data_IF_786380334354
#
_entry.id   IF_786380334354
#
_cell.length_a   1.000
_cell.length_b   1.000
_cell.length_c   1.000
_cell.angle_alpha   90.00
_cell.angle_beta   90.00
_cell.angle_gamma   90.00
#
_symmetry.space_group_name_H-M   'P 1'
#
loop_
_entity.id
_entity.type
_entity.pdbx_description
1 polymer ?
#
# COMPACT_ATOMS: atom_id res chain seq x y z
N UNK A 1 -13.23 -19.37 -5.16
CA UNK A 1 -12.91 -19.24 -6.50
C UNK A 1 -11.45 -19.64 -6.48
N UNK A 2 -11.19 -20.14 -7.54
CA UNK A 2 -9.58 -20.18 -7.95
C UNK A 2 -8.73 -19.02 -7.58
N UNK A 3 -7.47 -18.61 -7.29
CA UNK A 3 -7.08 -16.66 -6.96
C UNK A 3 -7.12 -16.37 -8.25
N UNK A 4 -6.95 -17.15 -9.38
CA UNK A 4 -7.51 -16.18 -10.66
C UNK A 4 -8.64 -15.67 -11.22
N UNK A 5 -9.35 -16.33 -10.82
CA UNK A 5 -10.76 -16.22 -11.08
C UNK A 5 -11.43 -15.31 -9.94
N UNK A 6 -10.65 -15.13 -8.88
CA UNK A 6 -11.58 -14.10 -7.92
C UNK A 6 -10.56 -12.44 -8.37
N UNK A 7 -9.38 -12.32 -8.87
CA UNK A 7 -8.85 -11.78 -9.66
C UNK A 7 -9.30 -10.76 -10.10
N UNK A 8 -10.23 -11.78 -11.32
CA UNK A 8 -10.81 -11.32 -12.48
C UNK A 8 -12.22 -10.64 -12.36
N UNK A 9 -12.90 -10.90 -11.15
CA UNK A 9 -13.99 -10.44 -10.61
C UNK A 9 -13.59 -9.23 -9.88
N UNK A 10 -12.49 -9.59 -9.12
CA UNK A 10 -12.15 -7.98 -8.43
C UNK A 10 -11.58 -7.22 -9.56
N UNK A 11 -10.98 -7.06 -10.38
CA UNK A 11 -11.36 -6.64 -11.25
C UNK A 11 -12.25 -6.33 -12.04
N UNK A 12 -13.30 -6.39 -12.02
CA UNK A 12 -14.74 -6.34 -13.36
C UNK A 12 -15.14 -5.16 -11.62
N UNK A 13 -15.25 -5.54 -10.38
CA UNK A 13 -15.89 -4.85 -10.10
C UNK A 13 -15.34 -3.24 -9.22
N UNK A 14 -13.79 -3.39 -9.35
CA UNK A 14 -12.85 -1.98 -9.78
C UNK A 14 -13.12 -1.54 -10.38
N UNK A 15 -13.57 -1.73 -11.80
CA UNK A 15 -14.08 -1.02 -13.36
C UNK A 15 -15.25 -0.02 -13.00
N UNK A 16 -16.22 -1.06 -12.48
CA UNK A 16 -17.28 -0.60 -12.57
C UNK A 16 -17.91 0.69 -11.02
N UNK A 17 -17.29 0.23 -9.94
CA UNK A 17 -17.42 1.11 -8.94
C UNK A 17 -16.44 2.58 -9.05
N UNK A 18 -15.45 2.32 -9.84
CA UNK A 18 -14.83 3.62 -9.66
C UNK A 18 -15.27 4.32 -11.14
N UNK A 19 -15.92 4.05 -12.21
CA UNK A 19 -16.62 4.95 -13.18
C UNK A 19 -14.97 4.78 -13.57
N UNK A 20 -14.37 3.96 -14.40
CA UNK A 20 -12.81 4.52 -14.96
C UNK A 20 -13.69 4.77 -16.67
N UNK A 21 -13.17 5.95 -16.96
CA UNK A 21 -14.00 6.02 -17.98
C UNK A 21 -12.67 6.43 -19.14
N UNK A 22 -11.55 6.16 -18.74
CA UNK A 22 -10.37 5.52 -19.32
C UNK A 22 -10.12 4.20 -18.98
N UNK A 23 -9.57 3.41 -20.06
CA UNK A 23 -9.07 1.67 -19.47
C UNK A 23 -7.41 2.02 -19.02
N UNK A 24 -7.29 1.52 -17.53
CA UNK A 24 -6.37 1.31 -17.11
C UNK A 24 -5.47 -0.02 -16.55
N UNK A 25 -3.80 0.23 -17.44
CA UNK A 25 -3.30 -0.57 -17.45
C UNK A 25 -2.79 -1.33 -16.48
N UNK A 26 -3.76 -2.77 -16.37
CA UNK A 26 -2.57 -3.19 -15.32
C UNK A 26 -1.52 -4.24 -15.93
N UNK A 27 -0.15 -4.50 -15.18
CA UNK A 27 0.94 -4.99 -15.17
C UNK A 27 0.96 -5.94 -14.35
N UNK A 28 1.79 -7.07 -14.39
CA UNK A 28 2.08 -8.21 -13.38
C UNK A 28 2.87 -7.79 -12.21
N UNK A 29 3.76 -6.03 -11.99
CA UNK A 29 4.14 -5.74 -10.85
C UNK A 29 3.07 -4.98 -9.89
N UNK A 30 1.74 -5.21 -10.78
CA UNK A 30 1.08 -3.87 -9.35
C UNK A 30 0.17 -4.88 -8.38
N UNK A 31 0.02 -3.94 -7.24
CA UNK A 31 -0.93 -5.02 -6.17
C UNK A 31 -2.06 -5.77 -6.69
N UNK A 32 -2.28 -6.54 -6.43
CA UNK A 32 -3.54 -8.00 -6.78
C UNK A 32 -4.84 -7.18 -7.03
N UNK A 33 -5.42 -7.48 -7.78
CA UNK A 33 -6.70 -6.61 -7.78
C UNK A 33 -7.82 -6.97 -6.39
N UNK A 34 -7.45 -7.97 -5.80
CA UNK A 34 -8.17 -8.13 -4.46
C UNK A 34 -7.14 -7.48 -3.26
N UNK A 35 -5.95 -7.43 -3.19
CA UNK A 35 -5.47 -6.68 -2.20
C UNK A 35 -5.93 -5.01 -2.70
N UNK A 36 -6.32 -4.49 -3.69
CA UNK A 36 -6.89 -3.12 -4.32
C UNK A 36 -7.78 -2.96 -3.74
N UNK A 37 -8.69 -3.79 -3.74
CA UNK A 37 -10.12 -3.70 -3.90
C UNK A 37 -10.27 -3.61 -2.24
N UNK A 38 -9.36 -4.35 -1.34
CA UNK A 38 -9.36 -4.59 -0.16
C UNK A 38 -9.20 -2.53 0.88
N UNK A 39 -8.06 -2.67 -0.14
CA UNK A 39 -7.30 -1.72 0.43
C UNK A 39 -8.87 -0.08 -0.01
N UNK A 40 -9.54 -0.34 -0.51
CA UNK A 40 -10.51 0.80 -1.35
C UNK A 40 -11.61 0.30 -0.38
N UNK A 41 -11.66 -0.59 -0.09
CA UNK A 41 -13.04 -1.16 1.08
C UNK A 41 -12.64 -0.73 2.16
N UNK A 42 -11.43 -0.90 2.59
CA UNK A 42 -11.01 -0.19 4.44
C UNK A 42 -10.71 1.49 4.23
N UNK A 43 -10.43 1.98 2.99
CA UNK A 43 -10.37 3.42 3.02
C UNK A 43 -12.00 3.96 2.66
N UNK A 44 -13.13 3.50 1.79
CA UNK A 44 -14.06 3.75 2.63
C UNK A 44 -15.13 3.76 3.30
N UNK A 45 -14.86 2.60 4.33
CA UNK A 45 -15.10 2.18 5.40
C UNK A 45 -14.84 2.86 6.72
N UNK A 46 -13.22 3.53 6.77
CA UNK A 46 -13.01 3.81 7.83
C UNK A 46 -11.97 5.37 7.68
N UNK A 47 -12.53 5.54 6.54
CA UNK A 47 -11.71 7.46 5.96
C UNK A 47 -11.18 7.88 6.79
N UNK A 48 -9.65 7.22 6.77
CA UNK A 48 -8.57 7.46 7.05
C UNK A 48 -7.75 9.00 6.89
N UNK A 49 -7.39 10.04 7.94
CA UNK A 49 -7.26 11.03 7.48
C UNK A 49 -5.56 11.34 6.90
N UNK A 50 -5.25 9.84 6.97
CA UNK A 50 -3.26 10.60 6.63
C UNK A 50 -3.01 8.91 5.80
N UNK A 51 -3.24 9.39 4.76
CA UNK A 51 -2.79 7.48 3.92
C UNK A 51 -1.15 7.83 3.37
N UNK A 52 -0.62 6.55 3.99
CA UNK A 52 1.14 6.39 3.25
C UNK A 52 0.85 5.21 2.23
N UNK A 53 1.42 5.19 0.88
CA UNK A 53 1.87 4.46 -0.07
C UNK A 53 3.46 4.45 0.03
N UNK A 54 4.12 2.91 0.05
CA UNK A 54 5.23 2.58 -0.63
C UNK A 54 5.77 1.90 -1.74
N UNK A 55 6.07 2.14 -2.70
CA UNK A 55 5.91 2.26 -3.98
C UNK A 55 4.77 2.60 -4.89
N UNK A 56 4.84 3.90 -5.31
CA UNK A 56 3.86 4.29 -6.16
C UNK A 56 3.25 3.46 -7.31
N UNK A 57 2.14 3.45 -7.83
CA UNK A 57 1.66 2.58 -9.05
C UNK A 57 0.41 2.52 -9.62
N UNK A 58 -0.04 1.67 -9.80
CA UNK A 58 -1.57 1.70 -9.88
C UNK A 58 -2.84 2.47 -9.08
N UNK A 59 -2.48 1.22 -7.63
CA UNK A 59 -3.00 1.38 -6.39
C UNK A 59 -3.04 2.82 -6.50
N UNK A 60 -2.18 4.11 -6.62
CA UNK A 60 -1.89 4.99 -5.92
C UNK A 60 -3.21 6.23 -6.94
N UNK A 61 -2.93 5.77 -8.53
CA UNK A 61 -4.73 6.03 -9.41
C UNK A 61 -5.63 5.87 -8.65
N UNK A 62 -5.95 4.31 -8.66
CA UNK A 62 -7.47 3.70 -7.98
C UNK A 62 -7.62 4.45 -6.64
N UNK A 63 -6.38 4.82 -5.57
CA UNK A 63 -7.13 5.32 -4.27
C UNK A 63 -7.27 6.66 -4.58
N UNK A 64 -6.73 7.81 -5.80
CA UNK A 64 -6.86 9.27 -5.96
C UNK A 64 -8.25 9.06 -6.59
N UNK A 65 -8.87 8.39 -7.17
CA UNK A 65 -9.74 8.54 -7.95
C UNK A 65 -11.22 7.90 -6.63
N UNK A 66 -10.76 7.41 -5.83
CA UNK A 66 -11.53 6.69 -5.23
C UNK A 66 -11.79 8.05 -3.82
N UNK A 67 -10.80 8.63 -3.82
CA UNK A 67 -10.60 9.61 -2.62
C UNK A 67 -11.51 11.05 -3.00
N UNK A 68 -11.37 11.17 -4.16
CA UNK A 68 -12.19 12.45 -5.29
C UNK A 68 -13.62 11.66 -5.13
N UNK A 69 -13.70 10.71 -6.04
CA UNK A 69 -15.34 10.42 -6.45
C UNK A 69 -15.99 10.22 -5.21
N UNK A 70 -15.78 9.83 -4.23
CA UNK A 70 -16.35 9.61 -2.37
C UNK A 70 -16.37 10.31 -1.66
N UNK A 71 -16.11 11.67 -2.20
CA UNK A 71 -15.38 13.09 -1.40
C UNK A 71 -14.69 12.44 -0.29
N UNK A 72 -14.07 11.76 0.13
CA UNK A 72 -13.04 11.91 1.19
C UNK A 72 -11.91 12.46 1.39
N UNK A 73 -12.06 13.42 2.51
CA UNK A 73 -10.90 14.23 2.77
C UNK A 73 -9.83 13.36 3.04
N UNK A 74 -8.95 13.30 2.62
CA UNK A 74 -7.70 12.72 3.08
C UNK A 74 -6.37 13.39 2.54
N UNK A 75 -5.27 13.40 3.11
CA UNK A 75 -3.46 13.31 2.52
C UNK A 75 -3.34 12.00 2.29
N UNK A 76 -3.02 11.81 0.92
CA UNK A 76 -2.44 10.86 0.20
C UNK A 76 -0.86 11.11 -0.02
N UNK A 77 -0.06 9.94 0.75
CA UNK A 77 1.26 10.48 0.14
C UNK A 77 1.80 8.94 -0.35
N UNK A 78 2.64 9.17 -1.61
CA UNK A 78 3.19 8.19 -2.01
C UNK A 78 4.70 8.18 -2.42
N UNK A 79 5.39 7.33 -1.56
CA UNK A 79 7.03 7.66 -2.18
C UNK A 79 7.33 7.04 -3.03
N UNK A 80 8.42 7.27 -3.65
CA UNK A 80 9.01 6.11 -4.79
C UNK A 80 10.20 6.80 -5.36
N UNK A 81 11.17 5.85 -5.57
CA UNK A 81 12.55 5.96 -5.87
C UNK A 81 13.17 6.03 -7.12
N UNK A 82 12.15 6.14 -8.21
CA UNK A 82 12.11 6.80 -9.29
C UNK A 82 11.04 7.55 -10.00
N UNK A 83 12.37 8.27 -10.25
CA UNK A 83 11.66 9.80 -10.78
C UNK A 83 11.16 9.81 -12.38
N UNK A 84 11.55 8.65 -12.75
CA UNK A 84 10.68 8.60 -14.02
C UNK A 84 9.34 8.05 -13.84
N UNK A 85 9.22 7.15 -12.70
CA UNK A 85 8.10 6.40 -12.41
C UNK A 85 7.01 7.07 -12.02
N UNK A 86 7.73 8.15 -11.08
CA UNK A 86 6.43 8.91 -10.37
C UNK A 86 5.84 10.32 -11.72
N UNK A 87 6.47 10.22 -12.40
CA UNK A 87 6.09 10.96 -14.23
C UNK A 87 5.29 10.10 -14.78
N UNK A 88 5.44 9.07 -14.80
CA UNK A 88 4.38 7.76 -15.83
C UNK A 88 3.13 7.93 -14.73
N UNK A 89 3.16 7.74 -13.58
CA UNK A 89 2.19 7.50 -12.47
C UNK A 89 0.84 8.96 -12.99
N UNK A 90 1.55 10.27 -12.78
CA UNK A 90 1.05 11.10 -12.79
C UNK A 90 0.21 11.31 -14.23
N UNK A 91 0.66 10.87 -15.70
CA UNK A 91 0.06 10.84 -16.43
C UNK A 91 -0.83 9.41 -16.54
N UNK A 92 -1.23 9.31 -15.38
CA UNK A 92 -2.50 8.28 -15.19
C UNK A 92 -3.60 8.82 -14.40
N UNK A 93 -3.05 9.76 -13.31
CA UNK A 93 -4.13 10.79 -12.48
C UNK A 93 -5.22 11.48 -13.31
N UNK A 94 -6.06 11.74 -12.77
CA UNK A 94 -7.15 12.35 -13.01
C UNK A 94 -6.71 14.28 -12.81
N UNK A 95 -7.10 15.22 -13.57
CA UNK A 95 -6.57 16.51 -12.98
C UNK A 95 -6.66 17.30 -11.72
N UNK A 96 -7.76 17.08 -11.20
CA UNK A 96 -8.16 16.82 -9.81
C UNK A 96 -7.63 15.97 -8.93
N UNK A 97 -6.92 14.70 -9.11
CA UNK A 97 -6.32 14.24 -7.98
C UNK A 97 -5.37 14.72 -7.23
N UNK A 98 -5.84 14.40 -5.54
CA UNK A 98 -4.40 15.16 -5.03
C UNK A 98 -3.46 13.93 -4.85
N UNK A 99 -2.28 14.04 -4.60
CA UNK A 99 -1.32 12.83 -4.24
C UNK A 99 -0.08 14.01 -4.35
N UNK A 100 0.52 13.48 -3.17
CA UNK A 100 1.72 14.31 -2.36
C UNK A 100 2.82 13.48 -3.10
N UNK A 101 3.68 13.11 -4.01
CA UNK A 101 4.55 11.71 -4.18
C UNK A 101 5.98 12.77 -3.44
N UNK A 102 6.07 11.41 -2.40
CA UNK A 102 7.89 12.04 -1.80
C UNK A 102 8.71 10.93 -2.41
N UNK A 103 9.18 12.12 -3.28
CA UNK A 103 10.56 10.92 -4.05
C UNK A 103 11.72 11.00 -2.71
N UNK A 104 12.39 9.67 -2.58
CA UNK A 104 13.50 9.18 -1.93
C UNK A 104 14.18 7.88 -2.46
N UNK A 105 16.01 8.82 -2.84
CA UNK A 105 16.59 7.88 -3.09
C UNK A 105 16.53 6.48 -2.18
N UNK A 106 17.51 5.13 -2.88
CA UNK A 106 17.58 3.77 -1.81
C UNK A 106 18.92 4.28 -1.20
N UNK A 107 19.35 5.04 0.08
CA UNK A 107 20.40 5.60 0.40
C UNK A 107 20.68 4.83 1.69
N UNK A 108 19.65 4.94 2.13
CA UNK A 108 19.53 4.38 3.59
C UNK A 108 20.08 2.81 4.33
N UNK A 109 20.82 2.85 5.30
CA UNK A 109 21.46 1.17 5.11
C UNK A 109 20.47 1.08 6.41
N UNK A 110 19.83 -0.20 6.23
CA UNK A 110 18.89 -1.12 7.15
C UNK A 110 19.42 -2.42 7.71
N UNK A 111 18.68 -3.09 8.43
CA UNK A 111 18.89 -4.35 8.65
C UNK A 111 18.00 -4.81 9.34
N UNK A 112 17.89 -6.04 8.96
CA UNK A 112 16.65 -7.24 9.00
C UNK A 112 16.90 -8.44 9.18
N UNK A 113 17.13 -8.92 10.54
CA UNK A 113 17.73 -10.17 10.97
C UNK A 113 19.13 -10.65 9.88
N UNK A 114 20.08 -9.77 10.14
CA UNK A 114 21.10 -10.30 9.64
C UNK A 114 21.43 -9.71 8.23
N UNK A 115 20.53 -9.61 7.18
CA UNK A 115 20.61 -9.28 6.13
C UNK A 115 20.42 -8.06 6.08
N UNK A 116 21.60 -6.86 5.64
CA UNK A 116 21.73 -5.51 4.83
C UNK A 116 20.97 -5.30 3.21
N UNK A 117 20.15 -4.27 3.68
CA UNK A 117 19.97 -3.58 2.05
C UNK A 117 19.89 -2.07 2.35
N UNK A 118 19.68 -1.24 1.32
CA UNK A 118 19.35 0.33 0.76
C UNK A 118 17.72 0.16 0.88
N UNK A 119 17.63 1.36 1.72
CA UNK A 119 16.37 1.51 1.59
C UNK A 119 16.22 3.23 1.42
N UNK A 120 14.84 3.85 1.76
CA UNK A 120 13.89 5.39 1.45
C UNK A 120 14.78 6.20 2.08
N UNK A 121 15.72 6.97 1.91
CA UNK A 121 16.42 8.38 2.42
C UNK A 121 15.35 8.37 3.35
N UNK A 122 15.27 8.34 5.17
CA UNK A 122 14.76 8.57 6.23
C UNK A 122 14.48 9.89 6.34
N UNK A 123 15.37 10.55 6.04
CA UNK A 123 15.60 12.36 6.20
C UNK A 123 14.92 12.96 5.76
N UNK A 124 14.60 12.41 4.36
CA UNK A 124 13.40 13.04 3.04
C UNK A 124 12.36 12.65 3.79
N UNK A 125 11.73 11.75 4.52
CA UNK A 125 10.60 11.21 4.50
C UNK A 125 9.93 12.06 6.09
N UNK A 126 11.17 12.14 6.83
CA UNK A 126 10.91 12.68 8.30
C UNK A 126 10.43 14.06 8.07
N UNK A 127 11.09 15.14 7.12
CA UNK A 127 11.12 16.09 6.67
C UNK A 127 9.61 16.16 5.63
N UNK A 128 8.86 15.42 5.54
CA UNK A 128 7.31 15.21 4.58
C UNK A 128 6.50 14.83 5.46
N UNK A 129 6.65 13.67 6.03
CA UNK A 129 5.98 12.94 7.07
C UNK A 129 5.52 13.20 8.51
N UNK A 130 4.58 13.67 8.88
CA UNK A 130 4.46 12.92 10.29
C UNK A 130 3.63 11.78 10.90
N UNK A 131 4.99 10.56 11.09
CA UNK A 131 4.29 9.42 11.58
C UNK A 131 3.44 9.12 12.25
N UNK A 132 3.55 10.00 13.33
CA UNK A 132 1.97 9.95 14.50
C UNK A 132 0.63 10.03 13.85
N UNK A 133 0.99 11.18 12.94
CA UNK A 133 -0.86 11.28 12.16
C UNK A 133 -1.16 10.20 10.70
N UNK A 134 -0.36 9.19 10.70
CA UNK A 134 -0.72 8.51 9.83
C UNK A 134 -1.62 7.23 10.03
N UNK A 135 -2.50 7.33 9.60
CA UNK A 135 -4.10 6.43 10.13
C UNK A 135 -3.38 4.94 8.92
N UNK A 136 -3.12 4.71 7.46
CA UNK A 136 -3.40 4.18 6.71
C UNK A 136 -2.43 4.17 6.39
N UNK A 137 -0.88 2.91 6.19
CA UNK A 137 0.19 2.47 5.36
C UNK A 137 -0.12 0.98 4.20
N UNK A 138 0.53 1.52 3.06
CA UNK A 138 0.10 0.62 2.18
C UNK A 138 2.04 0.08 2.03
N UNK A 139 2.57 -0.90 1.58
CA UNK A 139 3.88 -1.26 1.76
C UNK A 139 4.04 -2.24 0.54
N UNK A 140 4.26 -1.90 -1.11
CA UNK A 140 4.31 -2.30 -2.22
C UNK A 140 5.83 -1.92 -2.78
N UNK A 141 6.71 -1.41 -1.80
CA UNK A 141 7.96 -1.37 -2.38
C UNK A 141 8.64 -1.56 -1.05
N UNK A 142 9.66 -1.61 -1.32
CA UNK A 142 10.78 -0.64 -2.93
C UNK A 142 11.03 -2.17 -3.66
N UNK A 143 10.84 -2.28 -5.13
CA UNK A 143 10.70 -3.52 -5.67
C UNK A 143 10.96 -4.68 -5.05
N UNK A 144 10.57 -6.17 -5.08
CA UNK A 144 10.94 -7.09 -4.51
C UNK A 144 12.06 -7.93 -4.91
N UNK A 145 13.25 -7.12 -5.27
CA UNK A 145 14.19 -7.58 -6.43
C UNK A 145 15.55 -7.60 -5.25
N UNK A 146 15.43 -6.86 -4.09
CA UNK A 146 16.26 -6.31 -3.10
C UNK A 146 15.65 -7.49 -1.98
N UNK A 147 16.40 -8.49 -1.12
CA UNK A 147 16.05 -9.55 -0.27
C UNK A 147 15.79 -8.48 1.06
N UNK A 148 14.45 -8.98 1.61
CA UNK A 148 13.81 -8.24 2.61
C UNK A 148 13.48 -6.70 2.71
N UNK A 149 14.13 -5.71 1.80
CA UNK A 149 13.93 -4.33 1.95
C UNK A 149 12.58 -4.03 2.07
N UNK A 150 11.73 -4.50 1.71
CA UNK A 150 10.18 -4.30 2.57
C UNK A 150 10.25 -4.25 4.09
N UNK A 151 10.69 -5.24 4.71
CA UNK A 151 10.90 -5.16 6.23
C UNK A 151 11.67 -3.79 6.82
N UNK A 152 12.16 -2.77 5.55
CA UNK A 152 12.11 -1.21 6.12
C UNK A 152 10.93 -1.12 6.88
N UNK A 153 9.86 -0.90 6.31
CA UNK A 153 8.63 -0.29 6.32
C UNK A 153 8.25 -0.65 7.97
N UNK A 154 8.35 -1.70 8.29
CA UNK A 154 8.14 -2.27 9.62
C UNK A 154 9.46 -1.26 10.58
N UNK A 155 10.53 -1.08 10.31
CA UNK A 155 12.08 -0.60 10.90
C UNK A 155 11.44 0.52 11.20
N UNK A 156 11.04 1.57 9.79
CA UNK A 156 10.32 3.41 9.99
C UNK A 156 9.80 3.44 10.90
N UNK A 157 8.26 2.60 10.63
CA UNK A 157 7.21 3.09 11.38
C UNK A 157 6.90 1.98 12.73
N UNK A 158 7.98 1.61 13.26
CA UNK A 158 8.11 0.57 14.33
C UNK A 158 7.40 0.92 15.54
N UNK A 159 7.65 2.27 15.87
CA UNK A 159 7.31 3.03 16.89
C UNK A 159 5.03 2.83 17.07
N UNK A 160 4.45 3.41 15.75
CA UNK A 160 3.21 3.42 15.61
C UNK A 160 2.55 1.85 15.50
N UNK A 161 3.51 1.14 15.10
CA UNK A 161 3.11 -0.46 14.93
C UNK A 161 3.01 -1.42 16.02
N UNK A 162 3.83 -1.09 16.68
CA UNK A 162 4.15 -1.64 18.41
C UNK A 162 3.02 -0.70 19.36
N UNK A 163 2.86 0.11 19.11
CA UNK A 163 1.54 1.52 19.85
C UNK A 163 -0.15 0.68 19.14
N UNK A 164 -0.27 -0.47 18.17
CA UNK A 164 -1.05 -0.05 17.24
C UNK A 164 -1.94 1.30 16.84
N UNK A 165 -1.32 2.52 16.60
CA UNK A 165 -1.68 3.25 16.51
C UNK A 165 -1.46 3.27 15.06
N UNK A 166 -1.01 2.68 13.93
CA UNK A 166 -1.08 2.51 12.59
C UNK A 166 -1.54 0.92 11.97
N UNK A 167 -2.70 1.57 11.09
CA UNK A 167 -3.07 0.07 10.35
C UNK A 167 -2.26 -0.01 8.73
N UNK A 168 -2.01 -1.12 8.68
CA UNK A 168 -0.80 -1.31 7.53
C UNK A 168 -1.45 -3.14 6.29
N UNK A 169 -1.72 -2.66 5.32
CA UNK A 169 -1.48 -3.49 4.06
C UNK A 169 -0.13 -4.03 4.01
N UNK A 170 0.62 -5.20 3.58
CA UNK A 170 1.64 -5.53 2.75
C UNK A 170 1.41 -6.33 1.69
N UNK A 171 1.93 -5.95 0.92
CA UNK A 171 1.73 -6.74 -0.49
C UNK A 171 2.60 -8.44 -1.07
N UNK A 172 2.83 -9.04 -1.97
CA UNK A 172 3.51 -9.68 -1.88
C UNK A 172 3.78 -10.97 -1.11
N UNK A 173 3.53 -11.16 -0.10
CA UNK A 173 2.99 -12.09 1.18
C UNK A 173 2.76 -13.67 0.39
N UNK A 174 2.73 -14.22 -0.55
CA UNK A 174 2.87 -15.18 -1.44
C UNK A 174 4.21 -15.31 -1.78
N UNK A 175 5.02 -14.69 -1.51
CA UNK A 175 6.80 -14.71 -1.23
C UNK A 175 7.31 -14.99 -0.02
N UNK A 176 7.74 -15.91 0.14
CA UNK A 176 8.46 -16.73 1.56
C UNK A 176 9.31 -15.55 1.78
N UNK A 177 9.94 -14.84 1.44
CA UNK A 177 10.77 -13.86 2.09
C UNK A 177 9.46 -12.37 2.49
N UNK A 178 8.91 -12.25 2.16
CA UNK A 178 7.91 -10.96 1.88
C UNK A 178 7.17 -11.67 3.15
N UNK A 179 6.49 -12.94 3.69
CA UNK A 179 6.04 -13.41 4.63
C UNK A 179 6.32 -13.71 5.79
N UNK A 180 7.92 -14.16 5.77
CA UNK A 180 8.88 -14.28 6.44
C UNK A 180 8.82 -13.01 7.32
N UNK A 181 8.86 -11.74 6.96
CA UNK A 181 8.97 -10.50 7.13
C UNK A 181 7.67 -10.18 8.05
N UNK A 182 6.32 -10.30 7.62
CA UNK A 182 4.95 -10.31 8.12
C UNK A 182 5.18 -10.89 9.63
N UNK A 183 5.58 -12.34 9.46
CA UNK A 183 5.65 -13.48 10.62
C UNK A 183 6.71 -12.70 11.68
N UNK A 184 7.41 -12.06 12.04
CA UNK A 184 8.49 -11.73 12.30
C UNK A 184 8.55 -10.28 12.70
N UNK A 185 7.64 -9.62 12.73
CA UNK A 185 7.03 -8.39 13.30
C UNK A 185 6.42 -8.20 14.91
N UNK A 186 5.72 -9.54 14.81
CA UNK A 186 4.91 -9.62 16.04
C UNK A 186 3.53 -9.28 16.26
N UNK A 187 2.49 -9.50 16.55
CA UNK A 187 1.47 -8.87 16.71
C UNK A 187 0.23 -9.48 15.96
N UNK A 188 -1.06 -9.01 15.74
CA UNK A 188 -1.87 -9.62 15.22
C UNK A 188 -1.98 -9.43 13.94
N UNK A 189 -1.95 -9.94 12.96
CA UNK A 189 -2.16 -9.75 11.37
C UNK A 189 -2.87 -11.01 11.23
N UNK A 190 -3.51 -10.63 9.48
CA UNK A 190 -4.30 -11.46 8.64
C UNK A 190 -3.45 -11.85 7.42
N UNK A 191 -3.56 -13.25 7.22
CA UNK A 191 -3.43 -13.22 5.68
C UNK A 191 -4.46 -13.78 4.41
N UNK A 192 -4.20 -13.30 3.47
CA UNK A 192 -4.68 -12.99 2.73
C UNK A 192 -4.81 -13.74 0.79
N UNK A 193 -3.49 -14.48 0.71
CA UNK A 193 -2.73 -15.14 -0.07
C UNK A 193 -2.09 -14.60 -0.62
N UNK A 194 -2.02 -13.18 -1.49
CA UNK A 194 -0.85 -12.39 -2.27
C UNK A 194 -0.46 -11.20 -0.84
N UNK A 195 -1.16 -10.91 -0.08
CA UNK A 195 -0.83 -10.10 0.72
C UNK A 195 -1.72 -10.13 2.43
N UNK A 196 -0.78 -9.40 3.47
CA UNK A 196 -1.27 -9.22 4.48
C UNK A 196 -1.88 -8.09 5.30
N UNK A 197 -2.19 -8.16 6.35
CA UNK A 197 -2.48 -6.98 6.95
C UNK A 197 -2.68 -6.79 8.61
N UNK A 198 -2.45 -5.73 9.10
CA UNK A 198 -2.58 -5.94 10.52
C UNK A 198 -2.25 -4.16 11.16
N UNK A 199 -2.01 -4.13 12.25
CA UNK A 199 -2.09 -3.08 13.18
C UNK A 199 -3.23 -2.29 13.88
N UNK A 200 -3.47 -1.39 13.88
CA UNK A 200 -4.02 -0.59 14.84
C UNK A 200 -6.11 -1.48 14.55
N UNK A 201 -6.19 -1.88 15.27
CA UNK A 201 -7.56 -2.91 15.95
C UNK A 201 -8.76 -1.81 15.24
N UNK A 202 -9.46 -2.67 14.23
CA UNK A 202 -10.50 -1.86 13.33
C UNK A 202 -11.86 -2.39 14.73
N UNK A 203 -12.82 -1.17 14.30
CA UNK A 203 -14.34 -1.83 15.12
C UNK A 203 -14.77 -3.21 14.35
N UNK A 204 -14.72 -2.93 13.03
CA UNK A 204 -15.54 -4.58 12.35
C UNK A 204 -14.24 -4.90 11.53
N UNK A 205 -14.11 -6.62 11.15
CA UNK A 205 -13.08 -6.88 10.46
C UNK A 205 -13.78 -5.99 8.62
N UNK A 206 -13.07 -5.68 8.00
CA UNK A 206 -13.14 -5.57 6.37
C UNK A 206 -12.29 -6.88 6.20
N UNK A 207 -13.20 -7.57 4.50
CA UNK A 207 -12.42 -8.70 4.28
C UNK A 207 -12.60 -7.92 2.17
N UNK A 208 -11.90 -8.89 1.82
CA UNK A 208 -12.24 -8.26 0.41
C UNK A 208 -13.45 -8.93 -0.12
N UNK A 209 -14.15 -8.11 -1.13
CA UNK A 209 -15.53 -7.83 -1.29
C UNK A 209 -15.57 -9.38 -2.14
N UNK A 210 -14.53 -9.66 -3.08
CA UNK A 210 -14.45 -11.24 -3.41
C UNK A 210 -13.70 -12.29 -2.54
N UNK A 211 -14.67 -12.08 -1.38
CA UNK A 211 -14.70 -13.56 -0.15
C UNK A 211 -15.80 -13.55 -0.04
N UNK A 212 -16.98 -13.33 -0.25
CA UNK A 212 -18.42 -13.51 -0.46
C UNK A 212 -18.44 -14.68 -1.22
N UNK A 213 -18.95 -16.00 -0.97
CA UNK A 213 -19.58 -16.78 -1.63
C UNK A 213 -21.04 -16.61 -2.15
#
# INVERSE_FOLDING_TARGET
MEPRQTDSFSYSLLTSVLKLNKFQPYTTTAISPTALLHILNFITTFRPKNIVEIGSGMSTVYIAKLLAVNEITARFYSIENDLKWINIIKNHLDEDSKVDFIHAELNEEMNFQGHKFKWFDTKVLDKNLNKNEIDLLIIDGPPGKIPYARAGAFIYFKEQIEEQSLFYFFDDTDRKKEKFIVESIGGEYKHFGSYSSGGKKQPYHVVPVSCYK
#
